data_IF_625662955743
#
_entry.id   IF_625662955743
#
_cell.length_a   1.000
_cell.length_b   1.000
_cell.length_c   1.000
_cell.angle_alpha   90.00
_cell.angle_beta   90.00
_cell.angle_gamma   90.00
#
_symmetry.space_group_name_H-M   'P 1'
#
loop_
_entity.id
_entity.type
_entity.pdbx_description
1 polymer ?
#
# COMPACT_ATOMS: atom_id res chain seq x y z
N UNK A 1 7.49 -20.84 -26.14
CA UNK A 1 7.29 -18.89 -26.34
C UNK A 1 8.65 -18.79 -27.03
N UNK A 2 8.47 -17.99 -28.11
CA UNK A 2 9.82 -17.07 -28.89
C UNK A 2 9.87 -16.01 -27.52
N UNK A 3 11.58 -15.66 -27.32
CA UNK A 3 11.34 -14.68 -26.17
C UNK A 3 11.11 -13.47 -27.18
N UNK A 4 11.16 -12.86 -28.67
CA UNK A 4 10.59 -11.83 -28.58
C UNK A 4 8.82 -11.66 -28.52
N UNK A 5 8.56 -12.72 -28.44
CA UNK A 5 6.98 -12.96 -28.00
C UNK A 5 6.74 -12.26 -26.68
N UNK A 6 7.42 -13.12 -26.23
CA UNK A 6 7.66 -12.78 -24.24
C UNK A 6 8.17 -11.22 -24.18
N UNK A 7 9.23 -11.09 -24.49
CA UNK A 7 9.90 -9.00 -24.41
C UNK A 7 8.52 -8.37 -24.80
N UNK A 8 7.23 -8.57 -25.82
CA UNK A 8 6.06 -8.03 -26.20
C UNK A 8 5.66 -8.29 -24.79
N UNK A 9 5.04 -9.32 -24.89
CA UNK A 9 3.83 -9.43 -23.82
C UNK A 9 4.84 -8.60 -21.96
N UNK A 10 5.67 -9.09 -21.68
CA UNK A 10 6.37 -8.36 -20.81
C UNK A 10 6.07 -6.62 -20.54
N UNK A 11 6.36 -5.89 -21.77
CA UNK A 11 6.58 -4.78 -22.31
C UNK A 11 5.08 -4.34 -22.54
N UNK A 12 4.08 -5.11 -23.16
CA UNK A 12 2.81 -4.43 -22.60
C UNK A 12 1.86 -4.16 -21.15
N UNK A 13 2.57 -5.42 -20.27
CA UNK A 13 2.14 -5.14 -18.73
C UNK A 13 2.63 -4.13 -18.18
N UNK A 14 4.40 -4.48 -18.74
CA UNK A 14 4.75 -2.65 -17.61
C UNK A 14 4.56 -1.33 -18.78
N UNK A 15 3.87 -1.08 -19.46
CA UNK A 15 2.89 -0.15 -19.75
C UNK A 15 2.34 -0.02 -19.76
N UNK A 16 0.97 -0.67 -19.27
CA UNK A 16 -0.18 -0.99 -18.86
C UNK A 16 -0.26 -0.51 -17.08
N UNK A 17 0.83 -1.26 -16.65
CA UNK A 17 1.51 -0.62 -15.23
C UNK A 17 1.29 0.99 -15.13
N UNK A 18 2.54 1.14 -15.67
CA UNK A 18 2.92 2.48 -15.62
C UNK A 18 2.04 3.62 -15.65
N UNK A 19 1.01 3.40 -17.05
CA UNK A 19 -0.52 4.33 -17.34
C UNK A 19 -1.31 4.10 -16.02
N UNK A 20 -1.88 3.05 -15.23
CA UNK A 20 -2.66 2.96 -14.32
C UNK A 20 -2.06 3.39 -13.27
N UNK A 21 -0.45 3.08 -12.93
CA UNK A 21 0.33 4.08 -11.78
C UNK A 21 0.26 5.60 -12.01
N UNK A 22 0.19 6.47 -13.01
CA UNK A 22 0.04 7.06 -13.42
C UNK A 22 -1.44 7.91 -13.35
N UNK A 23 -2.60 7.86 -13.84
CA UNK A 23 -3.82 7.54 -13.51
C UNK A 23 -4.30 7.97 -11.82
N UNK A 24 -3.36 6.88 -11.10
CA UNK A 24 -3.61 7.03 -9.39
C UNK A 24 -2.81 7.85 -8.70
N UNK A 25 -1.94 8.49 -9.76
CA UNK A 25 -1.02 9.45 -8.55
C UNK A 25 -1.63 10.79 -8.25
N UNK A 26 -2.51 11.38 -9.46
CA UNK A 26 -2.94 12.62 -8.78
C UNK A 26 -4.88 12.35 -8.02
N UNK A 27 -4.51 11.18 -8.02
CA UNK A 27 -6.13 10.71 -7.62
C UNK A 27 -5.95 10.65 -6.04
N UNK A 28 -4.57 10.21 -5.55
CA UNK A 28 -3.53 10.34 -4.44
C UNK A 28 -3.47 11.43 -3.85
N UNK A 29 -2.86 12.76 -4.82
CA UNK A 29 -2.82 14.11 -4.30
C UNK A 29 -4.26 14.27 -3.78
N UNK A 30 -4.88 14.40 -4.93
CA UNK A 30 -6.27 14.81 -4.61
C UNK A 30 -6.71 14.09 -3.17
N UNK A 31 -6.78 13.14 -2.79
CA UNK A 31 -7.36 12.00 -1.20
C UNK A 31 -6.36 13.10 -0.35
N UNK A 32 -5.42 13.11 -0.31
CA UNK A 32 -4.12 14.37 0.36
C UNK A 32 -5.37 16.05 0.99
N UNK A 33 -5.13 15.85 -0.12
CA UNK A 33 -5.82 17.41 -0.34
C UNK A 33 -7.31 17.21 0.51
N UNK A 34 -8.25 16.23 0.00
CA UNK A 34 -9.78 16.14 0.61
C UNK A 34 -9.36 15.61 2.31
N UNK A 35 -8.72 14.92 2.73
CA UNK A 35 -7.87 14.64 4.29
C UNK A 35 -7.91 15.99 4.76
N UNK A 36 -6.80 16.73 4.14
CA UNK A 36 -6.35 17.86 5.20
C UNK A 36 -7.97 19.19 4.67
N UNK A 37 -8.75 19.23 4.15
CA UNK A 37 -10.08 19.88 3.98
C UNK A 37 -11.13 19.29 4.86
N UNK A 38 -12.26 20.21 5.12
CA UNK A 38 -13.00 20.11 5.45
C UNK A 38 -14.69 19.53 5.04
N UNK A 39 -14.13 18.74 4.11
CA UNK A 39 -15.11 18.28 3.02
C UNK A 39 -15.62 17.00 3.01
N UNK A 40 -16.42 16.11 3.92
CA UNK A 40 -16.25 14.86 3.58
C UNK A 40 -16.80 14.22 2.42
N UNK A 41 -17.75 14.83 1.43
CA UNK A 41 -18.40 14.77 0.10
C UNK A 41 -16.92 14.33 -1.03
N UNK A 42 -16.00 15.60 -1.04
CA UNK A 42 -14.59 15.25 -1.61
C UNK A 42 -14.16 14.24 -1.59
N UNK A 43 -13.89 13.84 -0.39
CA UNK A 43 -13.65 12.60 0.21
C UNK A 43 -13.66 11.63 -0.56
N UNK A 44 -15.40 10.89 -0.26
CA UNK A 44 -16.08 9.87 -0.87
C UNK A 44 -15.91 9.80 -2.04
N UNK A 45 -15.85 11.08 -2.71
CA UNK A 45 -15.38 11.00 -4.44
C UNK A 45 -14.43 10.40 -4.85
N UNK A 46 -13.39 10.71 -4.07
CA UNK A 46 -11.81 10.76 -4.00
C UNK A 46 -12.18 9.14 -3.76
N UNK A 47 -12.41 8.82 -2.96
CA UNK A 47 -12.15 7.56 -2.78
C UNK A 47 -12.97 6.57 -3.44
N UNK A 48 -13.65 6.51 -3.94
CA UNK A 48 -14.48 5.82 -5.43
C UNK A 48 -13.20 5.85 -7.01
N UNK A 49 -12.80 7.29 -6.83
CA UNK A 49 -11.96 7.31 -8.13
C UNK A 49 -10.43 6.29 -7.49
N UNK A 50 -10.37 6.16 -6.85
CA UNK A 50 -9.39 5.36 -6.44
C UNK A 50 -9.23 3.93 -6.61
N UNK A 51 -10.60 3.44 -6.04
CA UNK A 51 -10.90 2.05 -6.22
C UNK A 51 -11.26 1.73 -7.92
N UNK A 52 -11.86 2.56 -8.31
CA UNK A 52 -11.79 2.21 -9.68
C UNK A 52 -10.41 2.40 -10.52
N UNK A 53 -9.80 3.09 -10.17
CA UNK A 53 -8.38 3.25 -10.62
C UNK A 53 -7.91 1.85 -10.53
N UNK A 54 -7.53 1.52 -9.06
CA UNK A 54 -6.75 0.10 -8.67
C UNK A 54 -7.44 -0.65 -9.18
N UNK A 55 -8.95 -1.12 -9.34
CA UNK A 55 -9.68 -2.72 -10.10
C UNK A 55 -8.93 -2.62 -11.98
N UNK A 56 -8.79 -1.22 -12.20
CA UNK A 56 -8.38 -1.36 -13.83
C UNK A 56 -6.76 -1.69 -13.92
N UNK A 57 -6.07 -1.31 -12.88
CA UNK A 57 -4.80 -1.42 -12.61
C UNK A 57 -4.29 -3.17 -12.45
N UNK A 58 -5.38 -3.69 -11.71
CA UNK A 58 -4.87 -4.75 -10.61
C UNK A 58 -4.35 -6.64 -12.31
N UNK A 59 -5.28 -6.14 -13.28
CA UNK A 59 -5.32 -7.25 -14.42
C UNK A 59 -3.90 -7.39 -14.74
N UNK A 60 -3.43 -5.60 -14.76
CA UNK A 60 -1.61 -5.95 -15.29
C UNK A 60 -0.66 -6.03 -14.69
N UNK A 61 -0.89 -5.78 -13.44
CA UNK A 61 -0.24 -6.45 -12.14
C UNK A 61 0.13 -8.02 -12.16
N UNK A 62 -1.71 -9.08 -12.21
CA UNK A 62 -1.84 -10.01 -12.99
C UNK A 62 -1.05 -10.91 -13.91
N UNK A 63 -1.19 -9.99 -14.46
CA UNK A 63 -0.52 -10.56 -16.24
C UNK A 63 0.70 -10.98 -15.92
N UNK A 64 1.58 -9.77 -15.32
CA UNK A 64 2.79 -9.12 -14.99
C UNK A 64 2.97 -10.68 -14.40
N UNK A 65 2.81 -10.64 -13.05
CA UNK A 65 3.10 -11.93 -12.27
C UNK A 65 3.13 -12.85 -12.53
N UNK A 66 1.78 -13.57 -13.35
CA UNK A 66 1.56 -14.94 -14.05
C UNK A 66 2.87 -15.04 -15.05
N UNK A 67 3.14 -13.76 -16.01
CA UNK A 67 4.19 -13.97 -16.91
C UNK A 67 5.59 -14.42 -16.16
N UNK A 68 5.90 -13.60 -15.15
CA UNK A 68 7.21 -14.19 -14.19
C UNK A 68 7.03 -15.61 -13.99
N UNK A 69 5.88 -16.09 -13.05
CA UNK A 69 5.19 -17.35 -12.53
C UNK A 69 5.56 -18.76 -14.07
N UNK A 70 4.78 -18.24 -15.18
CA UNK A 70 5.38 -18.82 -16.24
C UNK A 70 6.84 -19.64 -16.67
N UNK A 71 7.90 -18.54 -16.56
CA UNK A 71 9.44 -18.51 -16.36
C UNK A 71 10.08 -19.15 -14.96
N UNK A 72 9.26 -19.07 -13.98
CA UNK A 72 10.30 -19.97 -12.79
C UNK A 72 10.78 -18.36 -12.07
N UNK A 73 10.09 -17.30 -12.43
CA UNK A 73 10.67 -15.70 -11.31
C UNK A 73 9.96 -15.82 -10.52
N UNK A 74 10.69 -15.20 -9.41
CA UNK A 74 9.63 -14.41 -8.40
C UNK A 74 8.53 -13.44 -9.20
N UNK A 75 7.30 -13.06 -8.01
CA UNK A 75 6.66 -12.20 -8.22
C UNK A 75 7.31 -10.78 -8.06
N UNK A 76 6.82 -9.46 -8.56
CA UNK A 76 7.17 -8.67 -8.19
C UNK A 76 8.35 -7.97 -8.85
N UNK A 77 9.11 -7.50 -7.97
CA UNK A 77 10.17 -6.24 -8.40
C UNK A 77 11.72 -7.11 -8.87
N UNK A 78 11.68 -8.13 -7.87
CA UNK A 78 13.06 -8.89 -8.29
C UNK A 78 12.80 -9.70 -9.32
N UNK A 79 11.91 -10.25 -9.79
CA UNK A 79 11.72 -11.21 -11.11
C UNK A 79 11.64 -10.13 -11.98
N UNK A 80 10.63 -9.06 -12.31
CA UNK A 80 11.03 -8.16 -13.01
C UNK A 80 12.59 -7.45 -13.38
N UNK A 81 13.24 -7.14 -12.84
CA UNK A 81 14.51 -7.15 -12.89
C UNK A 81 15.20 -8.18 -13.66
N UNK A 82 15.51 -9.17 -13.02
CA UNK A 82 15.89 -10.96 -13.59
C UNK A 82 15.39 -10.83 -14.83
N UNK A 83 14.15 -10.07 -15.31
CA UNK A 83 13.67 -10.69 -16.79
C UNK A 83 14.07 -9.63 -17.52
N UNK A 84 14.09 -8.29 -17.19
CA UNK A 84 14.88 -6.98 -18.14
C UNK A 84 16.11 -7.25 -18.23
N UNK A 85 16.56 -7.65 -17.22
CA UNK A 85 18.18 -7.96 -17.97
C UNK A 85 18.12 -9.13 -18.84
N UNK A 86 17.42 -10.29 -18.32
CA UNK A 86 17.83 -10.98 -19.37
C UNK A 86 17.89 -10.74 -20.95
N UNK A 87 16.58 -10.09 -20.91
CA UNK A 87 16.05 -9.79 -22.26
C UNK A 87 16.45 -8.84 -23.00
N UNK A 88 17.71 -8.10 -22.28
CA UNK A 88 18.49 -7.26 -22.71
C UNK A 88 18.18 -5.90 -23.64
N UNK A 89 17.08 -5.17 -23.65
CA UNK A 89 16.58 -4.66 -24.27
C UNK A 89 16.25 -3.11 -23.66
N UNK A 90 16.94 -2.15 -23.98
CA UNK A 90 17.32 -1.13 -23.26
C UNK A 90 16.43 0.24 -23.25
N UNK A 91 14.98 -0.25 -24.14
CA UNK A 91 13.37 0.72 -23.76
C UNK A 91 12.80 -0.10 -22.89
N UNK A 92 12.85 -1.40 -22.95
CA UNK A 92 12.01 -1.80 -22.30
C UNK A 92 13.08 -1.85 -20.62
N UNK A 93 14.37 -1.23 -20.27
CA UNK A 93 14.40 -1.43 -19.06
C UNK A 93 14.27 -0.02 -18.69
N UNK A 94 14.01 1.36 -19.74
CA UNK A 94 13.99 2.40 -19.17
C UNK A 94 12.53 2.29 -18.67
N UNK A 95 11.37 1.39 -19.38
CA UNK A 95 9.91 1.73 -18.89
C UNK A 95 10.01 0.87 -17.62
N UNK A 96 10.58 0.00 -17.53
CA UNK A 96 10.75 -0.81 -16.10
C UNK A 96 10.98 0.19 -15.04
N UNK A 97 12.43 1.01 -14.86
CA UNK A 97 12.92 1.34 -13.89
C UNK A 97 11.85 3.25 -13.95
N UNK A 98 10.88 3.26 -14.91
CA UNK A 98 10.50 4.22 -14.55
C UNK A 98 9.12 3.66 -13.53
N UNK A 99 8.62 2.60 -13.94
CA UNK A 99 7.64 1.84 -13.37
C UNK A 99 7.74 1.61 -11.89
N UNK A 100 9.42 0.91 -11.15
CA UNK A 100 9.37 0.97 -10.22
C UNK A 100 9.60 2.08 -9.26
N UNK A 101 9.98 2.96 -10.00
CA UNK A 101 10.35 4.49 -9.21
C UNK A 101 8.85 4.95 -9.25
N UNK A 102 8.36 5.19 -10.22
CA UNK A 102 6.58 5.76 -9.99
C UNK A 102 5.48 4.49 -9.09
N UNK A 103 6.13 3.35 -8.94
CA UNK A 103 5.32 2.69 -7.40
C UNK A 103 6.13 2.94 -6.16
N UNK A 104 7.08 3.19 -6.21
CA UNK A 104 8.19 3.64 -5.08
C UNK A 104 6.90 5.19 -4.85
N UNK A 105 7.04 6.31 -5.10
CA UNK A 105 6.32 7.53 -5.14
C UNK A 105 4.69 7.01 -4.79
N UNK A 106 4.60 6.25 -5.56
CA UNK A 106 2.80 6.20 -4.83
C UNK A 106 2.75 5.18 -3.54
N UNK A 107 3.35 4.35 -3.51
CA UNK A 107 3.25 3.92 -2.26
C UNK A 107 3.88 4.83 -0.96
N UNK A 108 4.56 5.90 -1.10
CA UNK A 108 5.19 6.92 -0.58
C UNK A 108 3.26 7.83 -0.28
N UNK A 109 3.59 8.06 -1.51
CA UNK A 109 1.91 8.97 -1.44
C UNK A 109 1.12 8.45 -0.64
N UNK A 110 0.61 7.07 -0.30
CA UNK A 110 -0.58 6.20 -0.51
C UNK A 110 -0.62 6.04 1.65
N UNK A 111 1.21 6.39 2.20
CA UNK A 111 1.70 5.97 3.24
C UNK A 111 1.06 7.46 4.23
N UNK A 112 1.43 8.35 3.61
CA UNK A 112 1.55 9.55 4.05
C UNK A 112 -0.05 9.89 4.24
N UNK A 113 -1.12 9.55 2.97
CA UNK A 113 -2.52 9.86 2.92
C UNK A 113 -2.83 8.52 4.09
N UNK A 114 -2.40 7.76 4.87
CA UNK A 114 -2.91 7.08 5.70
C UNK A 114 -2.35 7.31 7.21
N UNK A 115 -1.27 7.95 6.62
CA UNK A 115 -1.06 8.86 7.90
C UNK A 115 -1.92 9.90 8.24
N UNK A 116 -2.39 10.88 7.56
CA UNK A 116 -3.30 11.75 7.26
C UNK A 116 -4.61 11.27 7.83
N UNK A 117 -4.88 10.31 7.31
CA UNK A 117 -6.46 10.13 7.93
C UNK A 117 -6.71 9.35 9.04
N UNK A 118 -5.74 9.08 9.44
CA UNK A 118 -5.38 8.41 11.30
C UNK A 118 -4.87 9.26 12.53
N UNK A 119 -4.63 10.82 11.85
CA UNK A 119 -4.33 11.56 12.40
C UNK A 119 -5.75 12.70 12.51
N UNK A 120 -6.92 12.58 11.33
CA UNK A 120 -7.94 13.43 11.78
C UNK A 120 -8.88 12.52 12.17
N UNK A 121 -9.24 11.34 12.32
CA UNK A 121 -9.73 10.31 13.07
C UNK A 121 -9.89 9.91 14.30
N UNK A 122 -8.66 10.66 15.07
CA UNK A 122 -7.80 10.86 16.55
C UNK A 122 -8.79 12.33 17.13
N UNK A 123 -8.13 13.05 15.90
CA UNK A 123 -8.42 14.67 16.61
C UNK A 123 -10.40 14.85 16.84
N UNK A 124 -11.09 14.00 15.45
CA UNK A 124 -12.34 14.08 15.47
C UNK A 124 -13.04 12.87 17.16
N UNK A 125 -12.05 12.24 16.97
CA UNK A 125 -12.50 11.36 18.48
C UNK A 125 -12.36 12.00 19.80
N UNK A 126 -10.89 12.97 20.19
CA UNK A 126 -10.58 13.42 21.30
C UNK A 126 -11.60 14.99 20.59
N UNK A 127 -11.92 15.23 20.10
CA UNK A 127 -12.86 16.47 20.14
C UNK A 127 -14.27 15.88 20.70
N UNK A 128 -14.78 14.90 19.76
CA UNK A 128 -16.16 14.74 20.45
C UNK A 128 -15.95 13.98 21.50
N UNK A 129 -14.94 13.51 22.55
CA UNK A 129 -14.67 13.14 23.65
C UNK A 129 -14.75 14.26 24.75
N UNK A 130 -14.00 15.40 23.86
CA UNK A 130 -14.15 16.75 24.82
C UNK A 130 -15.91 17.51 24.87
N UNK A 131 -16.08 17.21 23.47
CA UNK A 131 -17.86 17.80 23.44
C UNK A 131 -18.74 17.05 24.30
N UNK A 132 -18.66 15.68 24.17
CA UNK A 132 -19.63 15.08 25.03
C UNK A 132 -19.14 14.43 26.49
N UNK A 133 -17.93 15.10 27.13
CA UNK A 133 -17.51 15.01 28.62
C UNK A 133 -17.03 13.60 29.12
N UNK A 134 -16.89 12.43 27.95
CA UNK A 134 -16.15 11.33 28.07
C UNK A 134 -15.24 11.24 27.72
N UNK A 135 -13.66 11.01 28.55
CA UNK A 135 -12.53 11.18 28.41
C UNK A 135 -12.19 10.00 26.98
N UNK A 136 -12.13 10.21 25.98
CA UNK A 136 -10.63 9.49 25.44
C UNK A 136 -9.98 8.19 26.20
N UNK A 137 -10.61 7.66 26.74
CA UNK A 137 -9.94 6.38 27.02
C UNK A 137 -8.71 5.51 25.95
N UNK A 138 -8.01 6.23 25.58
CA UNK A 138 -6.58 5.79 25.08
C UNK A 138 -6.09 5.04 25.95
N UNK A 139 -5.96 3.77 25.97
CA UNK A 139 -5.42 2.73 26.25
C UNK A 139 -3.63 3.05 27.32
N UNK A 140 -4.09 3.74 28.30
CA UNK A 140 -3.19 3.71 29.39
C UNK A 140 -2.40 2.79 30.74
N UNK A 141 -3.63 1.78 30.16
CA UNK A 141 -3.03 0.04 30.68
C UNK A 141 -3.25 -0.74 30.05
N UNK A 142 -2.37 -0.58 29.14
CA UNK A 142 -2.35 -2.27 28.04
C UNK A 142 -0.55 -2.13 28.97
N UNK A 143 0.04 -0.99 29.49
CA UNK A 143 1.45 -1.53 30.24
C UNK A 143 1.08 -2.05 31.60
N UNK A 144 -0.06 -2.76 32.28
CA UNK A 144 -0.20 -3.04 33.59
C UNK A 144 -0.40 -4.74 33.48
N UNK A 145 -0.11 -5.20 32.71
CA UNK A 145 -0.48 -6.94 32.29
C UNK A 145 1.00 -7.53 31.67
N UNK A 146 2.33 -6.63 31.99
CA UNK A 146 3.84 -7.20 31.56
C UNK A 146 4.22 -7.28 32.86
N UNK A 147 3.86 -7.80 34.28
CA UNK A 147 4.45 -8.12 35.83
C UNK A 147 3.56 -9.09 36.18
N UNK A 148 3.21 -10.16 35.95
CA UNK A 148 2.64 -11.82 36.21
C UNK A 148 2.93 -12.73 36.29
N UNK A 149 4.13 -12.62 35.56
CA UNK A 149 4.61 -14.26 35.08
C UNK A 149 5.98 -14.33 35.50
N UNK A 150 6.05 -13.92 37.25
CA UNK A 150 7.32 -14.65 37.84
C UNK A 150 7.00 -14.35 39.15
N UNK A 151 6.51 -15.65 39.82
CA UNK A 151 6.16 -15.63 41.34
C UNK A 151 5.00 -16.53 41.31
N UNK A 152 5.17 -17.76 41.55
CA UNK A 152 4.53 -19.37 41.71
C UNK A 152 5.07 -20.39 41.69
N UNK A 153 6.30 -20.18 42.52
CA UNK A 153 6.74 -21.61 42.86
C UNK A 153 7.82 -20.97 44.04
N UNK A 154 6.69 -21.40 45.61
CA UNK A 154 7.58 -21.88 46.92
C UNK A 154 6.13 -21.62 47.54
N UNK A 155 5.89 -23.46 48.17
CA UNK A 155 6.13 -23.73 49.21
C UNK A 155 5.26 -23.45 50.39
N UNK A 156 4.49 -25.04 50.87
CA UNK A 156 3.86 -25.43 52.17
C UNK A 156 2.44 -24.45 52.32
N UNK A 157 2.03 -25.94 52.60
CA UNK A 157 1.60 -26.98 53.97
C UNK A 157 0.65 -27.18 54.69
N UNK A 158 0.78 -28.22 54.88
CA UNK A 158 -0.66 -28.39 56.56
C UNK A 158 -2.11 -28.80 55.71
N UNK A 159 -2.70 -29.72 55.81
CA UNK A 159 -3.01 -30.64 57.28
C UNK A 159 -3.20 -31.92 57.11
#
# INVERSE_FOLDING_TARGET
>A
MELAQLARAFAATVQASLHGLQTLEPVLQRERSALSGRDPDSLNAVVRDKLAELKALEPSIKARDRLLATLGLQSGIEGGDLLVERIGDASLAADWSQLTELASRVADLNDQNAQLANQGQRATRAALGILTGRPTSDDTYAGLRRRATSAAQHTLGRV
#
